data_IF_462112626909
#
_entry.id   IF_462112626909
#
_cell.length_a   1.000
_cell.length_b   1.000
_cell.length_c   1.000
_cell.angle_alpha   90.00
_cell.angle_beta   90.00
_cell.angle_gamma   90.00
#
_symmetry.space_group_name_H-M   'P 1'
#
loop_
_entity.id
_entity.type
_entity.pdbx_description
1 polymer ?
#
# COMPACT_ATOMS: atom_id res chain seq x y z
N UNK A 1 32.32 70.42 4.37
CA UNK A 1 32.50 69.58 5.64
C UNK A 1 31.25 68.64 5.41
N UNK A 2 31.12 67.72 4.96
CA UNK A 2 31.22 66.31 5.69
C UNK A 2 30.24 65.75 5.98
N UNK A 3 29.82 64.64 5.95
CA UNK A 3 28.86 63.27 6.35
C UNK A 3 27.20 63.61 6.16
N UNK A 4 26.52 62.68 5.34
CA UNK A 4 26.33 61.35 5.41
C UNK A 4 24.90 60.74 6.42
N UNK A 5 24.28 59.54 6.54
CA UNK A 5 23.73 58.48 6.93
C UNK A 5 22.26 58.92 6.98
N UNK A 6 20.82 58.09 6.44
CA UNK A 6 21.27 57.05 6.31
C UNK A 6 20.10 56.18 5.25
N UNK A 7 20.31 55.69 4.30
CA UNK A 7 19.40 54.75 3.50
C UNK A 7 19.00 53.30 4.05
N UNK A 8 17.89 52.81 4.68
CA UNK A 8 17.80 52.02 5.42
C UNK A 8 16.73 50.98 4.20
N UNK A 9 16.98 49.95 3.50
CA UNK A 9 16.20 49.38 3.21
C UNK A 9 14.58 49.13 3.52
N UNK A 10 13.96 48.88 2.53
CA UNK A 10 12.80 48.33 2.59
C UNK A 10 12.72 47.26 1.39
N UNK A 11 13.36 45.68 2.21
CA UNK A 11 13.48 44.93 1.26
C UNK A 11 12.39 43.92 1.74
N UNK A 12 11.50 44.17 1.22
CA UNK A 12 10.38 42.82 0.44
C UNK A 12 10.29 41.70 1.88
N UNK A 13 9.60 42.11 3.16
CA UNK A 13 8.56 40.69 3.11
C UNK A 13 7.76 40.26 2.39
N UNK A 14 8.27 39.73 1.17
CA UNK A 14 7.51 38.81 0.24
C UNK A 14 7.18 37.49 0.16
N UNK A 15 6.12 37.34 0.87
CA UNK A 15 5.46 36.03 1.12
C UNK A 15 5.90 34.89 1.27
N UNK A 16 6.07 34.50 2.25
CA UNK A 16 6.14 33.11 2.94
C UNK A 16 4.88 32.40 3.03
N UNK A 17 4.26 32.71 1.95
CA UNK A 17 2.85 31.52 1.75
C UNK A 17 2.96 30.96 0.11
N UNK A 18 4.33 30.40 0.08
CA UNK A 18 4.54 29.84 -1.25
C UNK A 18 3.30 28.35 -0.58
N UNK A 19 2.15 28.43 -1.03
CA UNK A 19 1.38 27.18 -0.97
C UNK A 19 2.55 26.09 -1.26
N UNK A 20 1.90 25.20 -0.62
CA UNK A 20 2.49 23.96 -0.22
C UNK A 20 1.97 23.35 -1.76
N UNK A 21 2.19 23.38 -2.95
CA UNK A 21 2.17 22.56 -3.56
C UNK A 21 2.40 21.25 -3.56
N UNK A 22 1.49 20.23 -3.02
CA UNK A 22 1.37 18.87 -2.92
C UNK A 22 2.14 18.45 -4.26
N UNK A 23 3.03 17.86 -4.59
CA UNK A 23 3.33 17.35 -5.84
C UNK A 23 1.94 16.60 -6.84
N UNK A 24 1.72 17.24 -7.46
CA UNK A 24 0.17 16.37 -8.01
C UNK A 24 1.14 15.16 -8.83
N UNK A 25 1.35 14.32 -8.15
CA UNK A 25 1.30 12.88 -8.43
C UNK A 25 0.19 12.80 -9.00
N UNK A 26 0.80 12.24 -10.75
CA UNK A 26 -0.21 11.72 -11.64
C UNK A 26 -1.30 11.03 -10.82
N UNK A 27 -2.99 11.15 -11.20
CA UNK A 27 -3.84 10.71 -10.68
C UNK A 27 -3.80 9.36 -11.25
N UNK A 28 -3.28 8.41 -10.29
CA UNK A 28 -2.68 7.45 -10.65
C UNK A 28 -4.37 6.26 -10.76
N UNK A 29 -5.05 6.59 -12.06
CA UNK A 29 -6.18 5.46 -12.20
C UNK A 29 -6.00 3.91 -12.63
N UNK A 30 -5.13 3.41 -11.84
CA UNK A 30 -5.03 1.92 -11.73
C UNK A 30 -6.55 1.22 -11.25
N UNK A 31 -7.86 1.71 -11.44
CA UNK A 31 -8.46 1.45 -11.20
C UNK A 31 -8.83 0.30 -11.26
N UNK A 32 -8.24 -0.92 -10.71
CA UNK A 32 -9.14 -2.61 -10.35
C UNK A 32 -10.39 -2.20 -10.80
N UNK A 33 -11.24 -2.43 -11.44
CA UNK A 33 -12.61 -2.58 -11.95
C UNK A 33 -12.92 -3.91 -11.14
N UNK A 34 -12.97 -3.91 -9.89
CA UNK A 34 -12.97 -5.62 -9.56
C UNK A 34 -13.85 -5.43 -8.47
N UNK A 35 -15.02 -5.01 -8.08
CA UNK A 35 -16.03 -5.68 -6.98
C UNK A 35 -16.32 -7.17 -6.50
N UNK A 36 -15.83 -7.31 -4.88
CA UNK A 36 -15.83 -8.62 -4.38
C UNK A 36 -17.74 -8.73 -3.84
N UNK A 37 -18.48 -9.63 -4.64
CA UNK A 37 -20.03 -9.66 -3.87
C UNK A 37 -19.86 -11.01 -2.67
N UNK A 38 -19.01 -12.00 -2.51
CA UNK A 38 -19.02 -12.73 -1.59
C UNK A 38 -18.08 -12.34 -0.90
N UNK A 39 -18.07 -12.71 0.59
CA UNK A 39 -16.51 -13.39 1.58
C UNK A 39 -15.65 -14.36 0.44
N UNK A 40 -14.20 -14.40 0.48
CA UNK A 40 -13.58 -15.08 0.04
C UNK A 40 -12.99 -15.42 0.81
N UNK A 41 -12.15 -16.61 1.36
CA UNK A 41 -11.42 -17.16 2.38
C UNK A 41 -10.58 -18.13 1.69
N UNK A 42 -8.86 -17.51 1.28
CA UNK A 42 -8.09 -18.76 0.92
C UNK A 42 -7.03 -18.98 1.84
N UNK A 43 -6.49 -19.99 1.43
CA UNK A 43 -5.46 -20.86 2.53
C UNK A 43 -4.34 -21.78 0.81
N UNK A 44 -3.51 -22.17 1.03
CA UNK A 44 -2.67 -22.67 0.38
C UNK A 44 -3.12 -24.13 -0.23
N UNK A 45 -4.07 -24.18 -0.26
CA UNK A 45 -5.20 -25.80 -0.38
C UNK A 45 -6.13 -25.46 -0.92
N UNK A 46 -7.46 -24.47 -0.24
CA UNK A 46 -8.36 -24.67 -0.40
C UNK A 46 -8.59 -22.92 -1.05
N UNK A 47 -9.85 -23.01 -1.58
CA UNK A 47 -10.40 -21.61 -1.60
C UNK A 47 -11.89 -21.13 -0.99
N UNK A 48 -12.46 -20.49 -0.37
CA UNK A 48 -14.30 -20.63 -0.02
C UNK A 48 -14.84 -19.51 -0.62
N UNK A 49 -15.77 -19.30 -1.17
CA UNK A 49 -16.97 -18.23 -1.21
C UNK A 49 -17.99 -18.46 -0.26
N UNK A 50 -18.07 -17.34 0.67
CA UNK A 50 -19.32 -17.40 1.58
C UNK A 50 -20.31 -16.44 1.19
N UNK A 51 -21.53 -16.90 0.69
CA UNK A 51 -22.57 -15.99 0.61
C UNK A 51 -23.10 -15.24 1.93
N UNK A 52 -23.77 -14.29 1.71
CA UNK A 52 -24.27 -13.54 2.75
C UNK A 52 -25.50 -14.42 3.61
N UNK A 53 -26.22 -15.24 2.91
CA UNK A 53 -27.04 -16.12 3.34
C UNK A 53 -26.54 -17.47 4.31
N UNK A 54 -25.18 -17.77 4.28
CA UNK A 54 -24.68 -18.78 4.99
C UNK A 54 -23.97 -20.01 3.98
N UNK A 55 -24.61 -19.87 2.61
CA UNK A 55 -24.33 -20.73 1.91
C UNK A 55 -22.79 -20.85 0.89
N UNK A 56 -22.31 -21.99 0.92
CA UNK A 56 -20.62 -21.95 0.93
C UNK A 56 -20.44 -22.56 -0.72
N UNK A 57 -19.15 -22.11 -1.65
CA UNK A 57 -18.64 -23.27 -2.09
C UNK A 57 -17.30 -23.48 -2.20
N UNK A 58 -16.93 -24.22 -2.69
CA UNK A 58 -15.11 -24.83 -1.77
C UNK A 58 -14.89 -25.65 -2.62
N UNK A 59 -13.66 -24.80 -3.01
CA UNK A 59 -12.82 -25.64 -4.26
C UNK A 59 -11.10 -26.09 -3.19
N UNK A 60 -11.50 -27.38 -2.99
CA UNK A 60 -10.48 -27.89 -2.31
C UNK A 60 -8.88 -28.24 -2.96
N UNK A 61 -7.75 -28.60 -2.46
CA UNK A 61 -6.92 -29.12 -2.89
C UNK A 61 -6.63 -29.96 -3.57
N UNK A 62 -7.59 -31.05 -3.83
CA UNK A 62 -7.72 -32.27 -4.97
C UNK A 62 -8.04 -31.62 -6.17
N UNK A 63 -8.82 -30.24 -6.08
CA UNK A 63 -9.59 -29.49 -7.17
C UNK A 63 -11.09 -30.09 -7.38
N UNK A 64 -11.60 -30.92 -6.13
CA UNK A 64 -12.59 -31.21 -6.12
C UNK A 64 -13.47 -29.60 -5.83
N UNK A 65 -15.04 -29.67 -6.31
CA UNK A 65 -16.07 -29.02 -6.02
C UNK A 65 -17.59 -29.36 -4.99
N UNK A 66 -17.00 -28.49 -4.20
CA UNK A 66 -18.38 -28.67 -2.85
C UNK A 66 -19.55 -27.69 -3.06
N UNK A 67 -20.69 -27.79 -3.02
CA UNK A 67 -21.73 -26.55 -3.11
C UNK A 67 -22.66 -27.09 -1.77
N UNK A 68 -22.23 -25.90 -0.71
CA UNK A 68 -23.46 -26.62 0.70
C UNK A 68 -22.87 -27.92 1.57
N UNK A 69 -21.43 -27.69 1.18
CA UNK A 69 -21.18 -29.36 1.45
C UNK A 69 -21.13 -30.58 0.81
N UNK A 70 -21.90 -30.39 -0.61
CA UNK A 70 -22.02 -31.93 -1.15
C UNK A 70 -21.13 -31.52 -2.26
N UNK A 71 -20.39 -33.01 -2.70
CA UNK A 71 -19.42 -33.01 -4.13
C UNK A 71 -19.91 -32.66 -4.74
N UNK A 72 -19.88 -31.73 -6.09
CA UNK A 72 -20.53 -31.54 -7.16
C UNK A 72 -19.40 -32.74 -8.01
N UNK A 73 -20.14 -33.68 -8.89
CA UNK A 73 -19.19 -34.72 -10.04
C UNK A 73 -19.05 -33.10 -11.63
N UNK A 74 -17.64 -33.62 -11.42
CA UNK A 74 -17.05 -32.69 -12.70
C UNK A 74 -16.38 -33.25 -13.66
N UNK A 75 -16.73 -33.20 -14.85
CA UNK A 75 -15.73 -33.79 -15.80
C UNK A 75 -14.72 -33.74 -15.68
N UNK A 76 -13.40 -33.67 -17.14
CA UNK A 76 -12.15 -33.28 -16.86
C UNK A 76 -11.71 -31.95 -17.37
N UNK A 77 -12.53 -31.15 -17.83
CA UNK A 77 -12.57 -30.15 -18.64
C UNK A 77 -12.97 -28.84 -17.47
N UNK A 78 -14.29 -29.51 -16.49
CA UNK A 78 -14.31 -28.61 -15.57
C UNK A 78 -13.50 -29.04 -14.53
N UNK A 79 -13.08 -29.77 -13.91
CA UNK A 79 -11.98 -29.94 -12.77
C UNK A 79 -10.29 -29.11 -13.51
N UNK A 80 -9.99 -29.36 -14.67
CA UNK A 80 -8.91 -28.71 -15.17
C UNK A 80 -8.92 -26.87 -15.09
N UNK A 81 -10.50 -26.67 -15.29
CA UNK A 81 -10.85 -25.35 -14.88
C UNK A 81 -10.67 -24.71 -13.28
N UNK A 82 -11.49 -25.72 -12.69
CA UNK A 82 -10.96 -25.40 -11.11
C UNK A 82 -9.41 -25.40 -10.83
N UNK A 83 -9.00 -25.76 -11.13
CA UNK A 83 -7.67 -26.37 -10.93
C UNK A 83 -6.97 -24.88 -11.33
N UNK A 84 -7.32 -24.24 -12.33
CA UNK A 84 -6.73 -22.94 -13.03
C UNK A 84 -7.03 -21.90 -12.05
N UNK A 85 -8.66 -21.54 -11.73
CA UNK A 85 -8.87 -20.92 -11.11
C UNK A 85 -8.24 -20.60 -9.71
N UNK A 86 -8.47 -21.66 -8.79
CA UNK A 86 -8.16 -21.91 -7.16
C UNK A 86 -6.49 -21.91 -7.33
N UNK A 87 -5.69 -21.97 -8.25
CA UNK A 87 -4.61 -21.65 -8.83
C UNK A 87 -3.89 -20.36 -8.82
N UNK A 88 -4.69 -19.31 -9.47
CA UNK A 88 -4.75 -18.28 -9.99
C UNK A 88 -4.90 -16.85 -8.34
N UNK A 89 -6.23 -17.74 -8.18
CA UNK A 89 -6.49 -16.69 -6.75
C UNK A 89 -5.42 -17.27 -5.45
N UNK A 90 -4.85 -18.16 -5.62
CA UNK A 90 -4.03 -18.63 -4.16
C UNK A 90 -2.57 -18.12 -4.10
N UNK A 91 -2.43 -17.82 -6.15
CA UNK A 91 -1.04 -17.07 -6.36
C UNK A 91 -1.66 -15.13 -6.19
N UNK A 92 -2.46 -15.03 -6.74
CA UNK A 92 -2.80 -13.47 -7.40
C UNK A 92 -3.23 -12.83 -5.79
N UNK A 93 -4.02 -13.15 -4.86
CA UNK A 93 -4.46 -12.56 -4.45
C UNK A 93 -3.54 -12.43 -2.69
N UNK A 94 -3.00 -13.30 -2.54
CA UNK A 94 -1.66 -13.42 -1.19
C UNK A 94 -0.44 -11.97 -2.11
N UNK A 95 -0.49 -11.75 -3.44
CA UNK A 95 0.33 -10.88 -4.25
C UNK A 95 0.52 -9.52 -3.59
N UNK A 96 -0.67 -9.01 -3.41
CA UNK A 96 -0.94 -7.76 -2.79
C UNK A 96 -0.29 -7.49 -1.46
N UNK A 97 -0.12 -8.55 -0.45
CA UNK A 97 0.50 -8.68 0.79
C UNK A 97 2.05 -8.72 0.52
N UNK A 98 2.60 -9.44 -0.50
CA UNK A 98 4.30 -9.51 -1.18
C UNK A 98 3.96 -7.71 -1.35
N UNK A 99 3.73 -7.50 -2.29
CA UNK A 99 3.56 -5.49 -2.89
C UNK A 99 3.66 -4.98 -1.54
N UNK A 100 2.83 -4.93 -0.38
CA UNK A 100 2.58 -4.08 0.54
C UNK A 100 4.13 -3.88 1.32
N UNK A 101 4.46 -5.30 1.59
CA UNK A 101 6.12 -5.66 2.29
C UNK A 101 6.94 -4.93 1.29
N UNK A 102 7.08 -5.03 0.06
CA UNK A 102 8.31 -4.64 -0.35
C UNK A 102 8.45 -3.23 -0.59
N UNK A 103 7.21 -2.56 -0.82
CA UNK A 103 6.81 -1.25 -0.30
C UNK A 103 7.14 -0.54 0.58
N UNK A 104 7.12 -1.70 1.52
CA UNK A 104 7.72 -1.05 3.13
C UNK A 104 8.86 -0.98 3.69
N UNK A 105 9.49 -2.00 3.10
CA UNK A 105 10.93 -2.15 2.89
C UNK A 105 11.94 -1.48 2.23
N UNK A 106 11.12 -0.52 0.79
CA UNK A 106 11.49 -0.07 -0.09
C UNK A 106 11.10 1.46 0.81
N UNK A 107 10.37 2.01 1.66
CA UNK A 107 9.88 2.88 2.19
C UNK A 107 11.34 2.94 3.56
N UNK A 108 11.42 2.23 3.86
CA UNK A 108 12.22 1.93 5.30
C UNK A 108 14.12 1.96 4.30
N UNK A 109 14.53 1.77 3.38
CA UNK A 109 15.77 1.85 2.62
C UNK A 109 15.96 3.53 2.01
N UNK A 110 14.94 4.26 2.01
CA UNK A 110 14.51 5.84 1.95
C UNK A 110 15.14 5.91 2.97
N UNK A 111 14.59 6.10 4.38
CA UNK A 111 14.83 6.35 5.54
C UNK A 111 15.58 5.84 6.03
N UNK A 112 16.81 4.75 5.60
CA UNK A 112 18.43 4.73 5.78
C UNK A 112 19.09 5.51 5.15
N UNK A 113 18.78 5.62 4.10
CA UNK A 113 19.46 6.25 3.24
C UNK A 113 19.64 8.10 3.59
N UNK A 114 18.20 8.32 3.86
CA UNK A 114 18.07 9.86 4.99
C UNK A 114 19.20 9.65 5.88
N UNK A 115 19.05 8.72 7.18
CA UNK A 115 19.99 8.74 8.24
C UNK A 115 21.07 8.60 7.89
N UNK A 116 21.88 8.19 6.82
CA UNK A 116 23.37 7.88 6.02
C UNK A 116 23.81 9.33 6.42
N UNK A 117 22.91 10.22 5.56
CA UNK A 117 23.49 11.33 5.18
C UNK A 117 23.55 12.46 6.05
N UNK A 118 22.71 12.12 7.45
CA UNK A 118 22.75 12.81 8.27
C UNK A 118 23.77 12.71 9.54
N UNK A 119 24.54 11.36 9.02
CA UNK A 119 25.21 10.82 9.79
C UNK A 119 24.77 10.22 11.29
N UNK A 120 23.65 10.07 11.25
CA UNK A 120 22.50 9.38 12.30
C UNK A 120 22.04 8.11 11.57
N UNK A 121 22.73 7.21 11.89
CA UNK A 121 21.55 6.12 11.63
C UNK A 121 20.28 5.20 12.14
N UNK A 122 20.53 6.02 13.42
CA UNK A 122 19.67 4.79 14.65
C UNK A 122 18.41 6.30 14.32
N UNK A 123 18.62 7.53 14.21
CA UNK A 123 17.54 8.39 14.12
C UNK A 123 15.80 8.53 13.56
N UNK A 124 15.98 7.38 12.66
CA UNK A 124 14.64 7.13 12.66
C UNK A 124 14.17 5.80 12.54
N UNK A 125 14.93 4.83 13.69
CA UNK A 125 14.46 3.70 13.48
C UNK A 125 13.10 3.50 14.24
N UNK A 126 12.55 4.35 15.14
CA UNK A 126 10.77 4.26 15.69
C UNK A 126 10.26 5.01 14.45
N UNK A 127 10.44 5.27 13.11
CA UNK A 127 9.36 5.98 12.28
C UNK A 127 9.21 4.17 11.46
N UNK A 128 10.39 3.84 11.34
CA UNK A 128 10.39 2.35 10.95
C UNK A 128 9.65 1.43 11.54
N UNK A 129 9.51 1.28 12.65
CA UNK A 129 9.20 0.54 14.01
C UNK A 129 7.51 1.00 14.25
N UNK A 130 7.26 2.42 13.48
CA UNK A 130 5.54 2.74 13.95
C UNK A 130 4.65 2.42 12.56
N UNK A 131 5.59 2.34 11.45
CA UNK A 131 5.62 2.08 10.32
C UNK A 131 4.78 0.20 9.94
N UNK A 132 6.05 -0.01 10.24
CA UNK A 132 6.02 -1.84 10.70
C UNK A 132 4.81 -2.00 11.42
N UNK A 133 4.73 -1.75 12.73
CA UNK A 133 3.24 -1.64 13.35
C UNK A 133 2.27 -1.90 13.05
N UNK A 134 1.91 -0.66 12.20
CA UNK A 134 0.46 -0.01 11.44
C UNK A 134 0.24 -0.81 10.19
N UNK A 135 1.20 -1.20 9.66
CA UNK A 135 1.03 -2.10 8.53
C UNK A 135 0.86 -3.90 9.32
N UNK A 136 1.50 -4.06 9.97
CA UNK A 136 1.28 -5.55 10.66
C UNK A 136 -0.89 -5.52 11.23
N UNK A 137 -0.77 -4.12 12.08
CA UNK A 137 -2.28 -4.46 12.18
C UNK A 137 -3.32 -4.13 11.19
N UNK A 138 -2.87 -3.37 9.84
CA UNK A 138 -3.70 -3.22 8.69
C UNK A 138 -3.67 -5.31 8.43
N UNK A 139 -2.48 -5.70 7.67
CA UNK A 139 -3.37 -7.00 7.93
C UNK A 139 -3.13 -8.09 8.38
N UNK A 140 -3.30 -8.21 9.54
CA UNK A 140 -4.19 -8.68 10.71
C UNK A 140 -5.73 -8.54 10.51
N UNK A 141 -6.31 -7.67 9.80
CA UNK A 141 -7.86 -7.28 9.72
C UNK A 141 -8.31 -8.15 8.83
N UNK A 142 -6.97 -8.65 7.64
CA UNK A 142 -7.53 -10.03 5.93
C UNK A 142 -6.97 -11.19 7.11
N UNK A 143 -5.76 -11.15 7.17
CA UNK A 143 -4.75 -12.62 7.65
C UNK A 143 -5.52 -13.44 9.22
N UNK A 144 -6.58 -13.84 9.07
CA UNK A 144 -6.80 -15.11 10.14
C UNK A 144 -6.42 -16.14 10.51
N UNK A 145 -5.81 -16.56 11.18
CA UNK A 145 -5.23 -18.23 11.57
C UNK A 145 -4.59 -19.00 9.97
N UNK A 146 -3.74 -17.60 9.72
CA UNK A 146 -3.19 -18.39 8.47
C UNK A 146 -3.94 -17.95 6.73
N UNK A 147 -5.19 -18.27 7.18
CA UNK A 147 -6.19 -17.41 6.12
C UNK A 147 -6.21 -16.30 5.46
N UNK A 148 -6.33 -16.00 3.95
CA UNK A 148 -6.56 -14.89 3.99
C UNK A 148 -8.02 -14.52 3.61
N UNK A 149 -9.00 -14.33 4.27
CA UNK A 149 -9.60 -13.46 4.77
C UNK A 149 -10.22 -12.24 3.94
N UNK A 150 -10.95 -12.09 3.06
CA UNK A 150 -11.41 -10.76 1.93
C UNK A 150 -13.05 -11.02 2.14
N UNK A 151 -13.66 -9.97 3.64
CA UNK A 151 -15.00 -9.68 3.29
C UNK A 151 -15.63 -9.36 1.74
N UNK A 152 -17.21 -9.40 2.21
CA UNK A 152 -18.05 -9.12 0.74
C UNK A 152 -18.05 -7.61 1.42
N UNK A 153 -17.37 -6.82 0.70
CA UNK A 153 -17.43 -5.32 0.30
C UNK A 153 -17.14 -4.45 -1.08
N UNK A 154 -17.74 -3.65 -1.58
CA UNK A 154 -17.24 -3.27 -2.49
C UNK A 154 -16.24 -2.48 -2.96
N UNK A 155 -15.63 -2.49 -4.00
CA UNK A 155 -14.16 -2.01 -4.04
C UNK A 155 -14.01 -0.55 -3.72
N UNK A 156 -15.24 0.34 -3.74
CA UNK A 156 -15.35 2.34 -3.15
C UNK A 156 -15.54 2.00 -1.36
N UNK A 157 -15.77 0.31 -1.08
CA UNK A 157 -15.94 0.94 0.80
C UNK A 157 -14.45 0.61 0.91
N UNK A 158 -13.71 -0.68 0.29
CA UNK A 158 -12.45 -1.34 0.66
C UNK A 158 -11.39 0.11 0.37
N UNK A 159 -11.98 0.82 -0.84
CA UNK A 159 -11.06 2.10 -1.54
C UNK A 159 -10.82 3.31 -0.28
N UNK A 160 -11.95 3.58 -0.24
CA UNK A 160 -12.21 4.51 0.85
C UNK A 160 -11.66 4.01 2.29
N UNK A 161 -11.48 2.76 3.26
CA UNK A 161 -10.84 2.54 4.18
C UNK A 161 -9.68 2.72 3.47
N UNK A 162 -9.18 1.90 2.53
CA UNK A 162 -7.22 2.45 2.01
C UNK A 162 -6.73 3.58 2.34
N UNK A 163 -7.97 4.98 1.74
CA UNK A 163 -7.35 5.90 1.64
C UNK A 163 -7.51 6.89 3.36
N UNK A 164 -8.33 6.28 4.11
CA UNK A 164 -8.13 6.62 5.62
C UNK A 164 -7.26 5.90 5.89
N UNK A 165 -6.75 4.74 5.94
CA UNK A 165 -5.53 4.43 6.25
C UNK A 165 -3.97 4.89 5.85
N UNK A 166 -4.24 5.52 4.19
CA UNK A 166 -2.92 6.16 3.76
C UNK A 166 -2.95 7.30 4.44
N UNK A 167 -3.82 8.17 5.24
CA UNK A 167 -3.74 9.40 5.23
C UNK A 167 -3.21 9.08 6.70
N UNK A 168 -3.35 7.91 7.70
CA UNK A 168 -3.11 8.02 9.15
C UNK A 168 -1.53 7.37 8.83
N UNK A 169 -1.14 6.67 8.12
CA UNK A 169 0.15 6.77 7.69
C UNK A 169 1.13 7.43 7.48
N UNK A 170 0.66 8.44 6.39
CA UNK A 170 1.29 9.79 5.91
C UNK A 170 1.30 10.58 7.75
N UNK A 171 0.24 10.56 8.29
CA UNK A 171 0.14 10.93 9.45
C UNK A 171 1.39 10.70 10.54
N UNK A 172 1.67 9.44 10.64
CA UNK A 172 2.77 8.70 11.58
C UNK A 172 3.89 8.97 11.22
N UNK A 173 3.81 8.72 10.02
CA UNK A 173 5.12 9.19 8.86
C UNK A 173 5.88 10.43 9.58
N UNK A 174 4.82 11.06 8.86
CA UNK A 174 5.20 12.96 9.19
C UNK A 174 5.44 13.43 10.24
N UNK A 175 4.82 12.73 11.37
CA UNK A 175 5.11 13.30 12.56
C UNK A 175 6.37 12.92 13.52
N UNK A 176 6.53 11.87 13.22
CA UNK A 176 8.13 10.89 13.53
C UNK A 176 9.12 11.50 12.85
N UNK A 177 9.29 11.30 11.50
CA UNK A 177 10.20 11.82 10.77
C UNK A 177 10.60 12.89 10.83
N UNK A 178 9.90 14.06 10.90
CA UNK A 178 9.67 15.57 11.05
C UNK A 178 10.83 15.70 12.81
N UNK A 179 10.43 14.87 13.47
CA UNK A 179 10.64 14.91 14.76
C UNK A 179 12.23 14.28 14.84
N UNK A 180 12.26 12.97 14.09
CA UNK A 180 13.63 12.42 14.06
C UNK A 180 14.69 13.65 13.89
N UNK A 181 14.50 13.72 12.25
CA UNK A 181 15.53 14.83 11.56
C UNK A 181 15.69 15.90 12.41
N UNK A 182 14.34 16.70 13.14
CA UNK A 182 14.89 18.34 13.94
C UNK A 182 15.92 17.38 14.96
N UNK A 183 15.83 16.00 15.66
CA UNK A 183 16.83 15.79 16.89
C UNK A 183 17.55 15.20 16.27
N UNK A 184 17.98 14.20 15.32
CA UNK A 184 19.38 14.26 14.48
C UNK A 184 19.94 15.49 14.18
N UNK A 185 19.39 16.68 13.63
CA UNK A 185 20.21 17.72 12.97
C UNK A 185 20.63 18.66 14.25
N UNK A 186 19.90 18.80 15.15
CA UNK A 186 19.85 20.01 16.18
C UNK A 186 21.23 19.15 17.39
N UNK A 187 21.06 18.16 17.37
CA UNK A 187 22.12 17.12 18.15
C UNK A 187 23.90 17.08 17.38
N UNK A 188 24.20 16.93 16.13
CA UNK A 188 24.99 17.21 15.22
C UNK A 188 24.82 19.01 15.62
N UNK A 189 24.57 19.70 14.71
CA UNK A 189 25.07 21.19 15.07
C UNK A 189 25.37 21.52 16.87
N UNK A 190 24.54 20.82 17.69
CA UNK A 190 25.49 20.87 19.37
C UNK A 190 27.02 20.68 19.14
N UNK A 191 27.46 19.15 18.23
CA UNK A 191 28.57 18.45 18.35
C UNK A 191 29.52 19.82 17.75
N UNK A 192 28.94 20.52 16.31
CA UNK A 192 29.45 21.73 15.58
C UNK A 192 29.89 22.68 16.34
N UNK A 193 29.08 22.84 17.78
CA UNK A 193 29.42 24.07 18.20
C UNK A 193 28.25 25.38 18.73
N UNK A 194 27.44 24.85 18.11
CA UNK A 194 26.29 25.61 18.76
C UNK A 194 25.43 25.47 17.55
N UNK A 195 23.87 26.04 18.10
CA UNK A 195 22.63 25.74 17.03
C UNK A 195 22.10 27.13 16.36
N UNK A 196 22.37 26.40 15.20
CA UNK A 196 22.04 27.60 14.29
C UNK A 196 21.30 27.27 13.55
N UNK A 197 19.94 28.35 13.96
CA UNK A 197 17.96 28.15 13.41
C UNK A 197 18.23 28.04 11.97
N UNK A 198 19.04 29.02 11.13
CA UNK A 198 19.09 29.04 9.46
C UNK A 198 20.29 27.69 8.99
N UNK A 199 21.16 27.31 9.26
CA UNK A 199 21.50 26.19 8.67
C UNK A 199 21.01 25.01 9.09
N UNK A 200 19.88 24.87 10.16
CA UNK A 200 18.78 23.87 10.64
C UNK A 200 17.64 24.01 9.81
N UNK A 201 17.11 25.30 8.86
CA UNK A 201 16.75 25.29 8.11
C UNK A 201 16.72 25.12 6.83
N UNK A 202 18.24 25.10 6.43
CA UNK A 202 18.48 24.76 4.89
C UNK A 202 18.99 23.26 4.91
N UNK A 203 18.81 22.67 5.95
CA UNK A 203 19.68 21.45 5.99
C UNK A 203 17.92 20.64 6.17
N UNK A 204 17.00 21.61 6.36
CA UNK A 204 15.50 20.69 6.60
C UNK A 204 15.07 20.67 4.94
N UNK A 205 15.38 21.70 4.20
CA UNK A 205 15.20 22.25 3.07
C UNK A 205 15.71 20.79 2.25
N UNK A 206 16.67 20.73 2.30
CA UNK A 206 17.66 19.51 1.04
C UNK A 206 17.45 18.36 1.92
N UNK A 207 16.93 18.18 3.01
CA UNK A 207 16.36 16.85 3.21
C UNK A 207 14.79 16.53 2.59
N UNK A 208 14.40 17.40 2.38
CA UNK A 208 12.96 17.10 1.40
C UNK A 208 13.22 16.92 0.19
N UNK A 209 13.68 18.03 -0.33
CA UNK A 209 14.66 17.50 -1.74
C UNK A 209 14.87 16.18 -1.84
N UNK A 210 15.76 15.64 -0.86
CA UNK A 210 16.69 14.15 -1.43
C UNK A 210 14.55 13.15 -0.72
N UNK A 211 14.28 13.64 0.35
CA UNK A 211 12.98 12.64 -0.19
C UNK A 211 12.03 12.24 -1.07
N UNK A 212 12.27 13.50 -1.67
CA UNK A 212 11.22 13.11 -2.84
C UNK A 212 11.88 12.46 -4.22
N UNK A 213 13.18 13.50 -4.31
CA UNK A 213 14.05 12.60 -5.28
C UNK A 213 13.97 10.54 -4.71
N UNK A 214 14.60 10.55 -3.41
CA UNK A 214 14.33 8.56 -3.62
C UNK A 214 12.91 8.25 -3.73
N UNK A 215 11.85 8.77 -3.47
CA UNK A 215 10.38 8.52 -3.56
C UNK A 215 10.14 8.34 -4.87
N UNK A 216 10.62 9.52 -6.15
CA UNK A 216 10.56 9.44 -7.43
C UNK A 216 10.95 8.04 -7.94
N UNK A 217 12.35 8.16 -7.46
CA UNK A 217 13.24 6.90 -7.97
C UNK A 217 12.68 5.56 -8.07
N UNK A 218 12.26 5.78 -6.79
CA UNK A 218 11.11 4.19 -6.82
C UNK A 218 9.52 3.98 -7.09
N UNK A 219 8.98 5.19 -7.36
CA UNK A 219 7.43 5.49 -7.72
C UNK A 219 7.18 4.63 -8.96
N UNK A 220 8.38 4.46 -9.82
CA UNK A 220 8.21 3.52 -11.32
C UNK A 220 8.16 2.40 -11.08
N UNK A 221 8.79 1.64 -9.95
CA UNK A 221 8.80 0.16 -9.91
C UNK A 221 7.44 -0.03 -9.07
N UNK A 222 6.83 0.77 -7.71
CA UNK A 222 5.76 0.35 -7.55
C UNK A 222 4.20 0.83 -8.39
N UNK A 223 4.65 1.43 -9.11
CA UNK A 223 3.57 1.62 -10.28
C UNK A 223 3.33 0.53 -11.48
N UNK A 224 4.61 -0.34 -11.62
CA UNK A 224 4.64 -1.74 -12.71
C UNK A 224 4.08 -2.71 -11.84
N UNK A 225 4.38 -2.84 -10.60
CA UNK A 225 3.57 -3.63 -9.78
C UNK A 225 1.97 -3.28 -9.56
N UNK A 226 1.96 -2.69 -9.56
CA UNK A 226 0.83 -2.39 -9.13
C UNK A 226 -0.52 -2.64 -10.61
N UNK A 227 0.23 -2.07 -11.72
CA UNK A 227 -0.32 -2.41 -12.64
C UNK A 227 -0.86 -3.99 -13.08
N UNK A 228 0.45 -4.71 -13.01
CA UNK A 228 0.38 -5.59 -13.25
C UNK A 228 -0.77 -6.87 -12.50
N UNK A 229 -0.35 -6.16 -11.36
CA UNK A 229 -1.21 -6.72 -10.27
C UNK A 229 -3.04 -6.21 -10.19
N UNK A 230 -3.51 -5.53 -10.70
CA UNK A 230 -4.57 -5.03 -11.56
C UNK A 230 -5.30 -6.06 -12.91
N UNK A 231 -3.87 -5.90 -14.02
CA UNK A 231 -4.33 -7.17 -14.31
C UNK A 231 -4.23 -8.33 -14.41
N UNK A 232 -3.62 -8.95 -13.85
CA UNK A 232 -3.62 -10.10 -12.80
C UNK A 232 -4.83 -10.21 -12.32
N UNK A 233 -5.70 -9.35 -11.63
CA UNK A 233 -7.47 -9.21 -11.17
C UNK A 233 -8.52 -9.40 -12.59
N UNK A 234 -8.55 -8.68 -13.20
CA UNK A 234 -8.80 -8.54 -14.90
C UNK A 234 -9.01 -9.86 -15.19
N UNK A 235 -7.49 -10.84 -15.13
CA UNK A 235 -7.26 -12.43 -15.97
C UNK A 235 -8.50 -12.95 -14.70
N UNK A 236 -8.43 -13.20 -14.11
CA UNK A 236 -9.14 -13.75 -12.66
C UNK A 236 -10.66 -13.66 -12.79
N UNK A 237 -11.28 -12.33 -13.14
CA UNK A 237 -12.57 -12.04 -13.32
C UNK A 237 -13.19 -12.78 -14.83
N UNK A 238 -12.17 -12.30 -16.08
CA UNK A 238 -12.44 -13.60 -17.51
C UNK A 238 -12.75 -15.12 -16.95
N UNK A 239 -11.64 -15.14 -16.15
CA UNK A 239 -11.28 -17.13 -15.66
C UNK A 239 -12.69 -17.38 -14.87
N UNK A 240 -13.20 -16.73 -13.61
CA UNK A 240 -14.68 -16.94 -13.41
C UNK A 240 -15.59 -16.95 -14.55
N UNK A 241 -15.68 -16.16 -15.13
CA UNK A 241 -16.52 -15.60 -15.94
C UNK A 241 -16.58 -17.32 -16.79
N UNK A 242 -15.55 -17.56 -17.78
CA UNK A 242 -15.50 -18.91 -18.12
C UNK A 242 -15.94 -20.22 -17.07
N UNK A 243 -15.56 -20.02 -15.91
CA UNK A 243 -15.76 -21.49 -15.17
C UNK A 243 -17.79 -21.45 -15.21
N UNK A 244 -18.30 -20.29 -14.85
CA UNK A 244 -20.06 -19.67 -14.48
C UNK A 244 -20.19 -20.58 -15.92
N UNK A 245 -19.75 -20.40 -17.44
CA UNK A 245 -20.07 -21.38 -18.25
C UNK A 245 -20.38 -22.73 -18.09
N UNK A 246 -18.92 -23.02 -17.77
CA UNK A 246 -19.15 -24.96 -17.48
C UNK A 246 -19.48 -25.35 -16.30
N UNK A 247 -19.68 -24.53 -15.62
CA UNK A 247 -20.13 -24.88 -14.08
C UNK A 247 -21.36 -23.71 -13.67
N UNK A 248 -22.21 -24.08 -14.13
CA UNK A 248 -23.69 -23.26 -14.35
C UNK A 248 -23.93 -23.14 -12.57
N UNK A 249 -23.66 -24.51 -11.95
CA UNK A 249 -24.20 -24.31 -10.05
C UNK A 249 -22.97 -23.23 -9.59
N UNK A 250 -21.85 -22.87 -9.68
CA UNK A 250 -21.21 -21.21 -9.74
C UNK A 250 -21.79 -20.23 -10.22
N UNK A 251 -22.94 -20.00 -10.78
CA UNK A 251 -23.52 -18.31 -10.95
C UNK A 251 -23.44 -17.79 -9.93
N UNK A 252 -24.32 -18.61 -8.71
CA UNK A 252 -24.60 -17.61 -7.52
C UNK A 252 -23.85 -17.36 -6.58
N UNK A 253 -22.50 -17.88 -6.68
CA UNK A 253 -21.19 -18.05 -6.06
C UNK A 253 -20.22 -16.71 -6.45
N UNK A 254 -20.63 -15.94 -7.14
CA UNK A 254 -19.77 -15.13 -8.75
C UNK A 254 -19.26 -14.44 -7.11
N UNK A 255 -17.49 -14.03 -7.46
CA UNK A 255 -16.80 -13.16 -6.80
C UNK A 255 -16.57 -11.70 -6.88
N UNK A 256 -16.22 -11.73 -8.23
CA UNK A 256 -15.23 -10.88 -9.02
C UNK A 256 -17.00 -10.25 -9.81
N UNK A 257 -16.85 -8.79 -9.74
CA UNK A 257 -17.35 -8.12 -11.17
C UNK A 257 -17.16 -7.23 -11.72
N UNK A 258 -17.02 -6.95 -12.95
CA UNK A 258 -16.37 -5.70 -13.95
C UNK A 258 -17.44 -4.60 -13.83
#
# INVERSE_FOLDING_TARGET
MKNNVFMKNNVLIASLTAVISFVSLPTFAAQCRVDLKNELRIDDQKVEIHQVNGDTAVFDGNNDLYIHGEKVELDADQQAAIEKYRESMSEYLPRAKQMANDSLALANDVIDDIAASLDSPESFDNVKESMKTYFAELEARYYKDGELVLPAESFDSMANGWSEDFEKAKEIFNQEFISSAFNAMSEKMKQDGGLNLTELADSMAELKLKVEERMKEHSQQVQEEANEFCDSLDDMAEQEQELHEIIPNLKDYQVFTI
#
